data_IF_771977036352
#
_entry.id   IF_771977036352
#
_cell.length_a   1.000
_cell.length_b   1.000
_cell.length_c   1.000
_cell.angle_alpha   90.00
_cell.angle_beta   90.00
_cell.angle_gamma   90.00
#
_symmetry.space_group_name_H-M   'P 1'
#
loop_
_entity.id
_entity.type
_entity.pdbx_description
1 polymer ?
#
# COMPACT_ATOMS: atom_id res chain seq x y z
N UNK A 1 -13.10 11.14 5.00
CA UNK A 1 -12.29 11.87 6.14
C UNK A 1 -10.89 12.47 5.79
N UNK A 2 -10.91 13.69 5.86
CA UNK A 2 -9.58 14.63 5.15
C UNK A 2 -8.57 14.40 6.38
N UNK A 3 -9.07 14.21 7.64
CA UNK A 3 -8.30 13.89 8.26
C UNK A 3 -7.82 12.86 8.90
N UNK A 4 -7.80 12.01 8.35
CA UNK A 4 -7.31 10.09 8.61
C UNK A 4 -5.65 9.90 8.67
N UNK A 5 -5.21 9.88 10.07
CA UNK A 5 -3.84 10.20 10.36
C UNK A 5 -3.07 8.75 10.25
N UNK A 6 -4.13 7.72 9.54
CA UNK A 6 -3.61 6.39 8.96
C UNK A 6 -4.21 5.92 7.75
N UNK A 7 -3.65 5.50 6.93
CA UNK A 7 -4.34 4.90 5.55
C UNK A 7 -5.52 4.03 5.87
N UNK A 8 -4.34 3.12 6.76
CA UNK A 8 -5.30 1.92 7.44
C UNK A 8 -6.91 2.45 7.58
N UNK A 9 -7.00 3.83 8.33
CA UNK A 9 -8.48 4.07 8.08
C UNK A 9 -9.56 4.31 7.16
N UNK A 10 -8.79 5.12 6.13
CA UNK A 10 -8.99 5.22 4.74
C UNK A 10 -9.30 3.97 3.79
N UNK A 11 -8.82 3.03 3.97
CA UNK A 11 -8.92 2.23 3.80
C UNK A 11 -10.15 0.97 3.95
N UNK A 12 -10.32 1.45 5.51
CA UNK A 12 -11.40 0.77 6.19
C UNK A 12 -12.84 1.41 5.48
N UNK A 13 -12.79 2.87 5.03
CA UNK A 13 -13.98 3.43 4.93
C UNK A 13 -13.97 3.39 3.53
N UNK A 14 -13.01 2.78 2.62
CA UNK A 14 -13.28 3.04 0.99
C UNK A 14 -13.66 1.14 1.04
N UNK A 15 -13.66 0.28 1.60
CA UNK A 15 -13.79 -1.03 2.28
C UNK A 15 -15.87 -0.76 2.08
N UNK A 16 -15.86 -0.36 3.40
CA UNK A 16 -16.96 -0.07 3.60
C UNK A 16 -18.33 0.77 2.65
N UNK A 17 -17.81 2.08 2.22
CA UNK A 17 -18.17 2.75 0.98
C UNK A 17 -18.53 1.72 -0.22
N UNK A 18 -17.56 0.80 -0.83
CA UNK A 18 -17.78 0.15 -1.41
C UNK A 18 -18.85 -1.00 -1.54
N UNK A 19 -18.56 -2.00 0.06
CA UNK A 19 -20.10 -2.46 0.60
C UNK A 19 -21.56 -2.12 0.10
N UNK A 20 -21.27 -0.93 0.32
CA UNK A 20 -23.06 -0.07 0.96
C UNK A 20 -23.03 0.18 -1.07
N UNK A 21 -22.12 0.73 -1.56
CA UNK A 21 -23.03 1.26 -3.07
C UNK A 21 -23.08 0.54 -3.52
N UNK A 22 -23.12 -0.80 -3.62
CA UNK A 22 -23.40 -2.14 -4.57
C UNK A 22 -22.43 -2.34 -5.42
N UNK A 23 -22.36 -3.13 -6.75
CA UNK A 23 -21.95 -3.52 -7.59
C UNK A 23 -22.04 -2.74 -8.45
N UNK A 24 -23.05 -2.03 -9.12
CA UNK A 24 -23.01 -0.88 -9.60
C UNK A 24 -22.31 0.41 -10.02
N UNK A 25 -21.57 0.61 -8.77
CA UNK A 25 -20.53 1.64 -8.23
C UNK A 25 -19.33 1.14 -8.00
N UNK A 26 -18.60 -0.37 -7.87
CA UNK A 26 -17.60 -1.04 -7.57
C UNK A 26 -16.69 -0.31 -8.64
N UNK A 27 -16.99 0.42 -9.36
CA UNK A 27 -15.82 0.83 -10.59
C UNK A 27 -15.48 2.07 -9.75
N UNK A 28 -15.82 3.30 -8.95
CA UNK A 28 -16.09 4.12 -8.13
C UNK A 28 -15.29 4.66 -7.64
N UNK A 29 -13.95 3.33 -7.11
CA UNK A 29 -12.92 3.41 -5.80
C UNK A 29 -11.60 3.20 -6.66
N UNK A 30 -10.73 3.79 -6.65
CA UNK A 30 -9.52 2.94 -7.43
C UNK A 30 -9.11 2.66 -7.14
N UNK A 31 -8.06 1.20 -7.12
CA UNK A 31 -7.35 0.13 -6.91
C UNK A 31 -6.78 0.04 -5.93
N UNK A 32 -5.81 1.67 -5.90
CA UNK A 32 -4.51 2.30 -4.68
C UNK A 32 -5.76 2.31 -3.72
N UNK A 33 -7.15 2.23 -3.20
CA UNK A 33 -7.64 1.80 -1.90
C UNK A 33 -7.71 1.15 -1.23
N UNK A 34 -7.42 -0.26 -2.06
CA UNK A 34 -7.24 -1.66 -1.58
C UNK A 34 -5.95 -2.22 -1.21
N UNK A 35 -4.89 -1.76 -2.12
CA UNK A 35 -3.62 -2.00 -2.38
C UNK A 35 -2.45 -0.81 -2.07
N UNK A 36 -2.71 -0.42 -1.41
CA UNK A 36 -1.77 0.93 -0.64
C UNK A 36 -0.98 0.68 0.46
N UNK A 37 -0.38 0.72 0.40
CA UNK A 37 0.79 0.58 1.67
C UNK A 37 1.30 2.21 1.97
N UNK A 38 1.59 2.93 3.14
CA UNK A 38 2.34 3.99 3.43
C UNK A 38 3.29 3.80 4.27
N UNK A 39 5.17 4.42 3.19
CA UNK A 39 6.10 4.80 4.46
C UNK A 39 5.70 5.74 5.39
N UNK A 40 6.42 4.52 6.40
CA UNK A 40 6.11 5.22 7.62
C UNK A 40 7.11 6.66 7.79
N UNK A 41 6.78 7.66 7.75
CA UNK A 41 7.73 9.23 7.76
C UNK A 41 7.31 9.20 9.00
N UNK A 42 8.61 10.26 9.93
CA UNK A 42 8.07 11.10 10.62
C UNK A 42 7.77 12.37 10.28
N UNK A 43 8.07 13.78 11.10
CA UNK A 43 7.88 15.18 10.50
C UNK A 43 8.73 15.33 9.71
N UNK A 44 7.63 16.25 9.14
CA UNK A 44 8.72 16.48 7.16
C UNK A 44 8.14 17.87 7.31
N UNK A 45 7.16 19.07 7.92
CA UNK A 45 7.82 20.28 7.71
C UNK A 45 7.71 20.32 9.68
N UNK A 46 8.88 21.63 10.02
CA UNK A 46 9.58 21.44 11.15
C UNK A 46 9.89 23.27 10.56
N UNK A 47 8.74 23.88 11.22
CA UNK A 47 8.93 25.43 11.47
C UNK A 47 8.84 26.31 12.44
N UNK A 48 8.78 27.23 12.20
CA UNK A 48 8.77 28.05 13.96
C UNK A 48 6.76 28.37 14.25
N UNK A 49 5.62 28.02 13.36
CA UNK A 49 4.53 27.81 13.78
C UNK A 49 3.97 26.35 13.64
N UNK A 50 4.59 25.31 13.30
CA UNK A 50 4.42 23.88 12.76
C UNK A 50 5.36 23.14 12.60
N UNK A 51 5.32 22.27 13.77
CA UNK A 51 5.80 20.62 13.32
C UNK A 51 5.16 19.23 13.62
N UNK A 52 5.05 19.08 12.08
CA UNK A 52 3.73 18.02 11.56
C UNK A 52 4.39 17.44 10.72
N UNK A 53 4.20 15.86 10.31
CA UNK A 53 3.72 15.45 8.81
C UNK A 53 2.75 15.82 7.94
N UNK A 54 3.46 16.17 7.16
CA UNK A 54 2.39 16.76 5.92
C UNK A 54 2.15 16.48 4.45
N UNK A 55 3.57 15.17 4.20
CA UNK A 55 4.20 15.04 3.07
C UNK A 55 4.58 12.78 3.69
N UNK A 56 3.54 12.50 2.40
CA UNK A 56 3.66 10.72 2.99
C UNK A 56 4.07 10.75 1.65
N UNK A 57 4.21 9.50 1.12
CA UNK A 57 4.72 8.30 0.44
C UNK A 57 3.77 7.47 0.70
N UNK A 58 2.74 7.14 -0.45
CA UNK A 58 1.74 5.96 -1.10
C UNK A 58 2.49 5.54 -1.87
N UNK A 59 1.97 3.93 -1.72
CA UNK A 59 2.35 2.93 -2.84
C UNK A 59 1.99 1.71 -2.66
N UNK A 60 1.66 1.05 -4.06
CA UNK A 60 1.09 -0.19 -4.10
C UNK A 60 2.09 -1.49 -3.64
N UNK A 61 1.60 -2.00 -2.84
CA UNK A 61 2.08 -3.17 -2.38
C UNK A 61 2.31 -4.65 -3.30
N UNK A 62 1.39 -4.91 -3.85
CA UNK A 62 1.11 -5.68 -4.55
C UNK A 62 1.82 -5.40 -5.99
N UNK A 63 2.60 -4.47 -6.61
CA UNK A 63 3.81 -4.00 -7.59
C UNK A 63 4.59 -3.46 -7.48
N UNK A 64 5.07 -3.07 -6.01
CA UNK A 64 6.30 -2.41 -5.38
C UNK A 64 6.59 -3.34 -4.42
N UNK A 65 7.93 -3.61 -3.54
CA UNK A 65 8.59 -3.74 -2.80
C UNK A 65 8.96 -2.48 -2.33
N UNK A 66 9.41 -2.08 -0.85
CA UNK A 66 10.24 -1.58 -0.06
C UNK A 66 10.98 -1.87 -0.29
N UNK A 67 12.53 -1.65 -0.61
CA UNK A 67 13.90 -2.15 -0.02
C UNK A 67 14.54 -1.37 1.03
N UNK A 68 14.55 -0.35 0.93
CA UNK A 68 14.86 1.15 1.47
C UNK A 68 14.19 1.98 1.68
N UNK A 69 13.93 2.55 3.37
CA UNK A 69 14.01 4.05 3.50
C UNK A 69 14.75 4.79 4.30
N UNK A 70 15.22 6.07 3.95
CA UNK A 70 15.95 7.13 4.68
C UNK A 70 15.44 7.57 5.95
N UNK A 71 15.67 7.29 7.31
CA UNK A 71 15.02 8.13 8.08
C UNK A 71 14.69 9.57 7.93
N UNK A 72 13.94 10.09 8.18
CA UNK A 72 14.04 11.59 7.80
C UNK A 72 15.17 12.04 9.50
N UNK A 73 16.01 12.93 9.24
CA UNK A 73 16.65 13.80 10.12
C UNK A 73 16.32 14.36 11.59
N UNK A 74 16.02 14.22 12.89
CA UNK A 74 15.43 14.94 13.52
C UNK A 74 16.19 16.15 14.10
N UNK A 75 15.02 16.90 13.40
CA UNK A 75 15.28 18.58 13.65
C UNK A 75 14.91 19.31 15.07
N UNK A 76 15.95 19.84 15.21
CA UNK A 76 16.13 20.67 16.98
C UNK A 76 15.46 21.97 16.55
N UNK A 77 15.93 22.74 15.48
CA UNK A 77 15.82 24.02 15.35
C UNK A 77 14.80 24.03 13.78
N UNK A 78 13.85 25.06 13.81
CA UNK A 78 13.15 25.26 12.62
C UNK A 78 14.06 25.35 11.15
N UNK A 79 13.09 25.05 9.95
CA UNK A 79 13.19 25.38 8.84
C UNK A 79 12.64 26.13 7.99
N UNK A 80 12.73 26.67 6.71
CA UNK A 80 14.59 27.00 6.16
C UNK A 80 15.52 27.80 7.26
N UNK A 81 16.09 26.83 6.74
CA UNK A 81 17.67 27.93 7.68
C UNK A 81 18.42 28.15 6.16
N UNK A 82 19.77 28.47 6.78
CA UNK A 82 21.20 28.17 5.71
C UNK A 82 21.64 27.05 5.34
N UNK A 83 20.61 26.13 6.47
CA UNK A 83 21.56 24.41 5.38
C UNK A 83 20.31 23.93 4.95
N UNK A 84 19.10 24.07 5.33
CA UNK A 84 17.88 23.75 4.97
C UNK A 84 16.79 25.04 3.74
N UNK A 85 17.20 24.54 2.80
CA UNK A 85 16.38 25.70 2.27
C UNK A 85 14.91 26.01 1.74
N UNK A 86 14.48 24.49 2.57
CA UNK A 86 12.88 24.56 2.18
C UNK A 86 12.56 24.02 3.61
N UNK A 87 11.15 24.46 4.10
CA UNK A 87 10.20 24.27 5.06
C UNK A 87 9.98 22.72 5.17
N UNK A 88 10.36 21.96 4.15
CA UNK A 88 9.95 20.49 3.93
C UNK A 88 11.37 19.57 4.19
N UNK A 89 11.36 18.70 4.69
CA UNK A 89 12.23 17.19 4.76
C UNK A 89 11.98 16.37 3.32
N UNK A 90 12.74 16.08 2.76
CA UNK A 90 12.75 15.14 1.85
C UNK A 90 12.17 13.82 2.31
N UNK A 91 11.32 12.67 2.00
CA UNK A 91 11.02 11.48 1.99
C UNK A 91 11.96 10.66 0.75
N UNK A 92 13.06 9.85 1.45
CA UNK A 92 13.27 9.17 0.32
C UNK A 92 13.38 7.73 0.92
N UNK A 93 13.30 7.02 -0.49
CA UNK A 93 12.61 5.33 -0.58
C UNK A 93 13.22 4.83 -1.69
N UNK A 94 13.40 3.23 -1.70
CA UNK A 94 13.91 2.78 -2.75
C UNK A 94 13.23 1.85 -3.20
N UNK A 95 12.39 1.21 -4.00
CA UNK A 95 11.27 0.66 -4.93
C UNK A 95 12.29 -0.23 -5.66
N UNK A 96 11.66 -1.89 -5.61
CA UNK A 96 11.54 -2.95 -6.51
C UNK A 96 10.22 -3.20 -7.20
N UNK A 97 10.70 -3.10 -8.92
CA UNK A 97 9.22 -3.70 -8.84
C UNK A 97 9.37 -4.74 -9.05
N UNK A 98 8.44 -5.60 -8.53
CA UNK A 98 7.50 -6.89 -8.61
C UNK A 98 7.58 -7.84 -9.68
N UNK A 99 8.25 -8.93 -9.83
CA UNK A 99 7.86 -9.45 -11.33
C UNK A 99 6.75 -10.03 -11.09
N UNK A 100 6.05 -10.37 -12.44
CA UNK A 100 4.77 -10.83 -12.50
C UNK A 100 4.83 -11.90 -12.28
N UNK A 101 5.67 -12.92 -12.10
CA UNK A 101 5.36 -14.39 -11.19
C UNK A 101 5.17 -14.02 -10.00
N UNK A 102 5.64 -13.29 -8.91
CA UNK A 102 5.79 -13.15 -7.87
C UNK A 102 4.12 -12.55 -7.22
N UNK A 103 3.91 -11.59 -8.15
CA UNK A 103 2.31 -10.83 -7.82
C UNK A 103 1.37 -12.42 -8.14
N UNK A 104 1.95 -13.12 -9.24
CA UNK A 104 0.74 -14.50 -9.13
C UNK A 104 0.87 -15.47 -8.39
N UNK A 105 1.95 -15.06 -7.59
CA UNK A 105 2.43 -16.42 -6.33
C UNK A 105 1.82 -15.55 -4.86
N UNK A 106 1.80 -14.27 -4.71
CA UNK A 106 0.85 -13.65 -3.62
C UNK A 106 -0.40 -13.78 -3.83
N UNK A 107 -0.94 -13.69 -5.04
CA UNK A 107 -2.46 -13.31 -5.63
C UNK A 107 -2.46 -14.73 -4.99
N UNK A 108 -2.20 -16.29 -5.45
CA UNK A 108 -2.37 -17.59 -4.84
C UNK A 108 -2.25 -17.39 -3.72
N UNK A 109 -1.64 -17.01 -2.57
CA UNK A 109 -1.62 -17.10 -1.40
C UNK A 109 -2.39 -16.38 -0.52
N UNK A 110 -3.07 -15.20 -1.44
CA UNK A 110 -3.90 -14.57 -0.56
C UNK A 110 -5.33 -15.25 -1.24
N UNK A 111 -5.63 -15.46 -2.07
CA UNK A 111 -6.66 -16.40 -2.65
C UNK A 111 -6.40 -17.97 -1.31
N UNK A 112 -6.00 -18.38 -1.08
CA UNK A 112 -5.38 -19.25 -0.21
C UNK A 112 -5.61 -19.34 1.29
N UNK A 113 -5.24 -18.47 1.76
CA UNK A 113 -5.53 -17.52 3.00
C UNK A 113 -7.04 -17.67 3.26
N UNK A 114 -7.54 -17.23 2.43
CA UNK A 114 -8.90 -16.72 2.01
C UNK A 114 -9.94 -18.00 2.35
N UNK A 115 -9.77 -19.26 1.48
CA UNK A 115 -10.42 -20.12 1.32
C UNK A 115 -10.29 -21.08 2.32
N UNK A 116 -9.31 -21.06 3.13
CA UNK A 116 -8.48 -21.83 4.33
C UNK A 116 -8.75 -20.71 5.61
N UNK A 117 -10.44 -19.89 5.22
CA UNK A 117 -10.51 -19.47 6.71
C UNK A 117 -9.38 -18.53 7.70
N UNK A 118 -8.03 -18.26 6.81
CA UNK A 118 -6.69 -17.62 7.34
C UNK A 118 -7.51 -15.72 7.40
N UNK A 119 -7.32 -15.73 8.23
CA UNK A 119 -7.82 -13.62 7.74
C UNK A 119 -6.84 -13.38 6.73
N UNK A 120 -7.89 -12.95 5.81
CA UNK A 120 -7.30 -12.49 4.23
C UNK A 120 -7.60 -11.14 4.40
N UNK A 121 -6.78 -10.37 4.19
CA UNK A 121 -6.67 -8.73 4.04
C UNK A 121 -7.12 -8.00 3.19
N UNK A 122 -7.60 -8.39 1.83
CA UNK A 122 -8.09 -7.69 0.46
C UNK A 122 -9.04 -8.96 -0.34
N UNK A 123 -10.43 -8.73 -1.27
CA UNK A 123 -10.82 -9.65 -1.74
C UNK A 123 -9.97 -9.27 -3.03
N UNK A 124 -9.82 -10.81 -3.73
CA UNK A 124 -9.34 -10.46 -4.99
C UNK A 124 -9.87 -9.96 -5.92
N UNK A 125 -9.35 -9.16 -6.82
CA UNK A 125 -9.86 -9.05 -8.19
C UNK A 125 -10.12 -10.37 -8.82
N UNK A 126 -11.23 -10.51 -10.10
CA UNK A 126 -11.55 -10.94 -11.19
C UNK A 126 -9.81 -11.42 -11.80
N UNK A 127 -9.06 -10.76 -12.19
CA UNK A 127 -7.57 -10.89 -12.78
C UNK A 127 -6.85 -11.39 -11.50
N UNK A 128 -7.03 -11.31 -10.68
CA UNK A 128 -6.28 -11.46 -9.15
C UNK A 128 -6.24 -13.13 -9.03
N UNK A 129 -7.73 -12.98 -9.18
CA UNK A 129 -8.32 -14.43 -9.08
C UNK A 129 -7.65 -15.58 -10.39
N UNK A 130 -7.87 -15.18 -11.95
CA UNK A 130 -6.93 -15.96 -12.66
C UNK A 130 -5.70 -16.07 -12.88
N UNK A 131 -4.90 -15.35 -11.84
CA UNK A 131 -3.64 -15.26 -11.63
C UNK A 131 -3.46 -16.29 -10.32
N UNK A 132 -4.05 -16.31 -9.76
CA UNK A 132 -3.79 -17.31 -8.50
C UNK A 132 -4.47 -18.80 -9.34
N UNK A 133 -5.33 -18.83 -9.88
CA UNK A 133 -5.45 -20.54 -10.62
C UNK A 133 -4.55 -20.72 -11.99
N UNK A 134 -4.00 -19.71 -12.31
CA UNK A 134 -2.74 -19.87 -13.52
C UNK A 134 -1.11 -20.78 -12.45
N UNK A 135 -1.19 -20.48 -11.34
CA UNK A 135 -0.47 -21.20 -10.29
C UNK A 135 -0.86 -22.41 -9.85
N UNK A 136 -1.84 -22.33 -9.18
CA UNK A 136 -2.40 -23.69 -8.66
C UNK A 136 -2.32 -24.91 -10.11
N UNK A 137 -3.12 -24.73 -11.08
CA UNK A 137 -2.93 -25.17 -12.45
C UNK A 137 -1.64 -25.94 -12.87
N UNK A 138 -0.41 -25.35 -13.06
CA UNK A 138 0.98 -25.48 -13.02
C UNK A 138 1.20 -26.59 -12.60
N UNK A 139 0.64 -26.25 -10.68
CA UNK A 139 1.56 -27.32 -10.16
C UNK A 139 0.46 -28.65 -9.85
N UNK A 140 -0.50 -28.43 -10.74
CA UNK A 140 -1.52 -29.99 -11.00
C UNK A 140 -0.88 -31.07 -11.96
N UNK A 141 0.07 -30.88 -12.64
CA UNK A 141 0.49 -31.80 -13.60
C UNK A 141 1.46 -32.89 -12.80
N UNK A 142 1.58 -32.58 -11.71
CA UNK A 142 2.72 -33.64 -11.12
C UNK A 142 2.05 -34.37 -9.71
N UNK A 143 0.62 -34.02 -10.16
CA UNK A 143 -0.09 -34.71 -8.75
C UNK A 143 -1.04 -35.67 -9.67
N UNK A 144 -1.21 -36.08 -10.89
CA UNK A 144 -1.41 -37.69 -11.63
C UNK A 144 -0.40 -38.29 -11.84
N UNK A 145 0.27 -38.55 -11.00
CA UNK A 145 1.80 -39.73 -12.14
C UNK A 145 1.71 -41.05 -10.88
#
# INVERSE_FOLDING_TARGET
>A
DLNATSFQKLRGIANAVTLMLGEEHAGRLHPFAFDCKELPTGKTSVTAARDVRIDALLYQSQRLVLIDSVKAPSLSTPIPDTRHPSDHIPIMATFEVRSLLAQHQDCARAWYNTVAGRSGHVPLTRDGLSSAFFIFEVDSDDLVS
#
